data_IF_929183491944
#
_entry.id   IF_929183491944
#
_cell.length_a   1.000
_cell.length_b   1.000
_cell.length_c   1.000
_cell.angle_alpha   90.00
_cell.angle_beta   90.00
_cell.angle_gamma   90.00
#
_symmetry.space_group_name_H-M   'P 1'
#
loop_
_entity.id
_entity.type
_entity.pdbx_description
1 polymer ?
#
# COMPACT_ATOMS: atom_id res chain seq x y z
N UNK A 1 -58.07 18.08 15.72
CA UNK A 1 -58.23 16.77 14.50
C UNK A 1 -56.50 16.38 14.19
N UNK A 2 -56.74 15.03 14.37
CA UNK A 2 -55.66 14.24 14.09
C UNK A 2 -55.33 14.24 12.42
N UNK A 3 -56.09 14.62 11.49
CA UNK A 3 -55.63 14.61 10.14
C UNK A 3 -55.11 16.00 9.78
N UNK A 4 -55.09 17.03 10.51
CA UNK A 4 -53.80 17.70 11.09
C UNK A 4 -52.65 17.69 10.92
N UNK A 5 -52.01 16.72 12.73
CA UNK A 5 -50.95 16.64 12.53
C UNK A 5 -50.26 15.42 11.72
N UNK A 6 -51.17 14.60 10.86
CA UNK A 6 -50.77 13.62 10.10
C UNK A 6 -49.91 15.03 8.79
N UNK A 7 -50.79 15.46 8.44
CA UNK A 7 -49.95 16.67 7.30
C UNK A 7 -48.77 17.05 7.84
N UNK A 8 -49.24 17.74 8.85
CA UNK A 8 -48.28 18.25 9.63
C UNK A 8 -46.89 17.65 9.42
N UNK A 9 -46.93 16.10 9.82
CA UNK A 9 -45.35 15.16 9.97
C UNK A 9 -45.44 15.02 8.09
N UNK A 10 -45.87 14.28 7.51
CA UNK A 10 -45.72 14.47 6.13
C UNK A 10 -44.82 15.70 5.34
N UNK A 11 -44.96 16.66 5.74
CA UNK A 11 -45.06 18.47 5.37
C UNK A 11 -43.47 18.27 5.83
N UNK A 12 -43.16 17.67 7.02
CA UNK A 12 -42.01 17.82 7.69
C UNK A 12 -40.83 17.13 7.37
N UNK A 13 -41.16 15.14 6.95
CA UNK A 13 -40.49 14.45 6.81
C UNK A 13 -40.14 15.56 4.78
N UNK A 14 -41.25 15.24 4.16
CA UNK A 14 -40.91 15.76 2.99
C UNK A 14 -39.87 16.94 2.91
N UNK A 15 -39.61 18.23 3.92
CA UNK A 15 -38.87 18.85 4.12
C UNK A 15 -36.94 18.21 4.24
N UNK A 16 -37.61 17.07 5.25
CA UNK A 16 -36.36 16.67 5.88
C UNK A 16 -36.05 16.12 4.65
N UNK A 17 -36.36 15.28 4.28
CA UNK A 17 -36.14 14.05 3.02
C UNK A 17 -35.43 15.30 2.26
N UNK A 18 -35.97 16.45 1.51
CA UNK A 18 -34.74 16.72 0.43
C UNK A 18 -33.84 17.65 1.20
N UNK A 19 -33.97 17.92 2.07
CA UNK A 19 -32.45 18.45 2.72
C UNK A 19 -32.10 17.38 3.13
N UNK A 20 -32.13 16.21 3.63
CA UNK A 20 -30.90 15.21 3.41
C UNK A 20 -30.50 14.34 2.28
N UNK A 21 -31.48 15.07 1.26
CA UNK A 21 -30.72 13.93 -0.28
C UNK A 21 -29.95 15.40 -0.66
N UNK A 22 -30.16 16.70 -0.56
CA UNK A 22 -28.91 17.63 -0.58
C UNK A 22 -27.42 17.60 0.18
N UNK A 23 -28.01 17.21 1.17
CA UNK A 23 -26.32 17.05 1.97
C UNK A 23 -25.56 15.39 1.46
N UNK A 24 -26.29 14.29 1.56
CA UNK A 24 -25.60 13.64 0.65
C UNK A 24 -24.88 13.34 -0.96
N UNK A 25 -25.74 14.94 -1.49
CA UNK A 25 -25.11 14.45 -2.61
C UNK A 25 -23.84 15.68 -2.69
N UNK A 26 -23.89 16.37 -1.50
CA UNK A 26 -22.81 17.16 -1.29
C UNK A 26 -21.53 16.35 -0.40
N UNK A 27 -22.25 15.38 0.60
CA UNK A 27 -20.88 14.75 1.03
C UNK A 27 -20.46 13.39 -0.70
N UNK A 28 -20.92 13.27 -0.99
CA UNK A 28 -20.48 12.64 -2.65
C UNK A 28 -19.81 13.33 -3.08
N UNK A 29 -19.83 14.39 -3.35
CA UNK A 29 -19.09 15.53 -3.92
C UNK A 29 -17.62 15.67 -3.33
N UNK A 30 -17.28 15.87 -2.22
CA UNK A 30 -16.12 16.61 -1.33
C UNK A 30 -15.87 14.72 -1.28
N UNK A 31 -16.43 13.74 -1.16
CA UNK A 31 -15.70 12.32 -1.08
C UNK A 31 -15.26 11.91 -2.63
N UNK A 32 -15.45 12.36 -4.07
CA UNK A 32 -15.22 12.32 -5.16
C UNK A 32 -13.67 13.14 -5.11
N UNK A 33 -13.89 14.77 -4.93
CA UNK A 33 -12.74 15.62 -5.07
C UNK A 33 -11.48 14.88 -3.77
N UNK A 34 -12.02 14.53 -2.87
CA UNK A 34 -10.83 13.74 -1.58
C UNK A 34 -10.09 12.85 -2.71
N UNK A 35 -11.07 11.30 -3.29
CA UNK A 35 -10.64 10.55 -4.06
C UNK A 35 -9.74 11.08 -5.46
N UNK A 36 -9.95 11.93 -6.11
CA UNK A 36 -9.54 12.91 -7.45
C UNK A 36 -8.12 13.20 -6.72
N UNK A 37 -8.22 13.86 -5.56
CA UNK A 37 -6.83 14.34 -5.11
C UNK A 37 -5.89 12.75 -4.66
N UNK A 38 -6.07 11.90 -4.34
CA UNK A 38 -5.64 10.74 -3.51
C UNK A 38 -4.83 10.08 -5.51
N UNK A 39 -6.10 10.31 -5.88
CA UNK A 39 -5.38 9.50 -7.71
C UNK A 39 -4.41 10.39 -8.79
N UNK A 40 -4.75 11.42 -8.07
CA UNK A 40 -3.04 12.43 -8.77
C UNK A 40 -2.54 12.25 -8.16
N UNK A 41 -1.92 11.93 -6.79
CA UNK A 41 -0.65 12.19 -5.86
C UNK A 41 -0.33 10.34 -6.02
N UNK A 42 -1.48 9.50 -5.97
CA UNK A 42 -0.88 7.95 -5.93
C UNK A 42 -0.04 8.03 -7.60
N UNK A 43 0.54 8.03 -8.43
CA UNK A 43 1.90 7.87 -8.99
C UNK A 43 2.62 8.61 -8.63
N UNK A 44 2.90 9.86 -7.79
CA UNK A 44 4.03 10.12 -7.20
C UNK A 44 4.65 8.91 -5.99
N UNK A 45 3.59 9.20 -5.39
CA UNK A 45 4.23 7.65 -3.77
C UNK A 45 4.64 6.50 -4.35
N UNK A 46 3.66 6.14 -5.04
CA UNK A 46 3.75 5.12 -5.75
C UNK A 46 5.73 4.92 -6.55
N UNK A 47 6.20 6.33 -7.31
CA UNK A 47 7.50 6.37 -7.51
C UNK A 47 8.41 6.87 -6.52
N UNK A 48 7.74 7.33 -5.62
CA UNK A 48 8.72 7.45 -3.92
C UNK A 48 9.21 6.35 -3.67
N UNK A 49 8.19 5.26 -3.14
CA UNK A 49 8.01 4.22 -2.95
C UNK A 49 8.88 3.05 -3.87
N UNK A 50 8.67 2.56 -4.84
CA UNK A 50 9.77 2.08 -5.75
C UNK A 50 11.08 2.50 -5.73
N UNK A 51 11.54 3.59 -5.86
CA UNK A 51 12.56 4.34 -5.48
C UNK A 51 12.94 3.96 -4.21
N UNK A 52 12.83 3.80 -3.08
CA UNK A 52 13.12 4.04 -1.66
C UNK A 52 13.30 2.08 -1.56
N UNK A 53 11.83 1.33 -1.84
CA UNK A 53 12.12 0.04 -2.65
C UNK A 53 13.53 -0.33 -2.61
N UNK A 54 13.78 -0.14 -4.28
CA UNK A 54 15.24 -0.61 -4.96
C UNK A 54 16.46 -0.40 -4.60
N UNK A 55 16.17 0.99 -3.60
CA UNK A 55 17.85 1.31 -3.09
C UNK A 55 17.70 0.59 -1.95
N UNK A 56 16.73 0.43 -1.32
CA UNK A 56 16.93 -0.72 -0.34
C UNK A 56 17.54 -2.13 -0.75
N UNK A 57 17.24 -2.54 -1.67
CA UNK A 57 17.94 -3.77 -2.55
C UNK A 57 18.87 -3.83 -2.78
N UNK A 58 19.58 -2.61 -3.40
CA UNK A 58 20.74 -2.36 -4.17
C UNK A 58 21.21 -2.20 -3.34
N UNK A 59 21.48 -1.66 -1.80
CA UNK A 59 21.69 -2.02 -0.09
C UNK A 59 22.42 -3.62 0.15
N UNK A 60 21.17 -4.25 -0.19
CA UNK A 60 20.92 -5.41 0.39
C UNK A 60 22.22 -6.45 -0.21
N UNK A 61 22.00 -5.74 -1.55
CA UNK A 61 23.07 -6.71 -2.25
C UNK A 61 24.46 -6.00 -2.51
N UNK A 62 24.58 -5.26 -2.26
CA UNK A 62 26.13 -4.29 -2.10
C UNK A 62 26.65 -5.15 -1.11
N UNK A 63 26.50 -5.10 0.61
CA UNK A 63 25.85 -5.83 1.40
C UNK A 63 26.42 -7.27 1.39
N UNK A 64 25.83 -7.91 0.89
CA UNK A 64 26.37 -9.45 0.24
C UNK A 64 27.06 -9.73 -0.61
N UNK A 65 27.55 -9.02 -1.32
CA UNK A 65 29.13 -8.88 -1.80
C UNK A 65 30.14 -8.27 -1.13
N UNK A 66 29.71 -7.67 -0.07
CA UNK A 66 31.26 -7.87 0.59
C UNK A 66 31.45 -8.90 1.43
N UNK A 67 29.83 -9.20 1.92
CA UNK A 67 30.32 -10.51 3.20
C UNK A 67 30.38 -11.51 2.44
N UNK A 68 30.01 -11.82 1.06
CA UNK A 68 30.44 -13.21 0.21
C UNK A 68 31.54 -13.28 -0.56
N UNK A 69 32.01 -12.60 -0.51
CA UNK A 69 33.31 -12.40 -1.64
C UNK A 69 34.35 -13.17 -1.48
N UNK A 70 34.70 -13.91 0.20
CA UNK A 70 35.45 -15.27 0.72
C UNK A 70 35.07 -16.44 0.01
N UNK A 71 33.61 -16.27 -0.29
CA UNK A 71 32.73 -18.06 -0.14
C UNK A 71 33.04 -18.37 -1.56
N UNK A 72 34.09 -19.60 -1.81
CA UNK A 72 34.08 -20.14 -2.92
C UNK A 72 32.89 -20.65 -3.96
N UNK A 73 32.42 -20.08 -4.91
CA UNK A 73 31.71 -20.06 -6.30
C UNK A 73 30.07 -19.40 -5.76
N UNK A 74 30.03 -18.51 -4.84
CA UNK A 74 29.21 -17.54 -4.58
C UNK A 74 28.90 -16.87 -5.68
N UNK A 75 27.94 -16.27 -6.17
CA UNK A 75 27.73 -15.35 -7.47
C UNK A 75 26.47 -14.70 -7.02
N UNK A 76 26.85 -13.41 -6.61
CA UNK A 76 25.61 -12.35 -5.75
C UNK A 76 23.97 -12.46 -6.18
N UNK A 77 23.44 -12.37 -5.63
CA UNK A 77 22.22 -12.52 -6.30
C UNK A 77 21.53 -14.01 -6.58
N UNK A 78 22.51 -14.81 -6.33
CA UNK A 78 22.07 -16.59 -7.33
C UNK A 78 22.55 -17.40 -6.17
N UNK A 79 22.14 -18.19 -6.42
CA UNK A 79 22.49 -19.89 -5.27
C UNK A 79 23.06 -20.14 -5.81
N UNK A 80 24.54 -19.67 -5.87
CA UNK A 80 25.95 -20.61 -6.21
C UNK A 80 25.78 -20.45 -7.92
N UNK A 81 25.33 -19.33 -8.53
CA UNK A 81 25.10 -19.52 -10.13
C UNK A 81 23.91 -19.85 -10.67
N UNK A 82 23.01 -20.55 -9.22
CA UNK A 82 21.35 -20.92 -10.22
C UNK A 82 20.68 -19.64 -9.51
N UNK A 83 19.43 -19.34 -10.68
CA UNK A 83 18.53 -18.60 -10.27
C UNK A 83 17.84 -19.59 -9.43
N UNK A 84 17.20 -18.61 -8.14
CA UNK A 84 16.23 -19.23 -7.09
C UNK A 84 14.82 -19.80 -7.65
N UNK A 85 14.48 -18.97 -8.56
CA UNK A 85 13.49 -19.16 -9.47
C UNK A 85 13.51 -19.65 -10.93
N UNK A 86 13.58 -21.40 -11.12
CA UNK A 86 13.06 -22.05 -12.27
C UNK A 86 12.72 -21.60 -13.22
N UNK A 87 11.07 -21.25 -12.73
CA UNK A 87 9.96 -21.07 -13.92
C UNK A 87 9.53 -19.84 -14.26
N UNK A 88 10.70 -18.59 -13.90
CA UNK A 88 10.10 -17.28 -14.20
C UNK A 88 11.07 -16.88 -15.10
N UNK A 89 10.67 -16.09 -15.90
CA UNK A 89 11.15 -15.47 -17.29
C UNK A 89 12.69 -14.32 -16.63
N UNK A 90 13.52 -14.00 -17.80
CA UNK A 90 14.88 -13.46 -16.96
C UNK A 90 14.24 -11.97 -16.88
N UNK A 91 13.09 -11.48 -17.10
CA UNK A 91 12.39 -9.90 -17.00
C UNK A 91 11.57 -9.81 -16.00
N UNK A 92 11.34 -10.63 -14.98
CA UNK A 92 10.37 -10.75 -14.33
C UNK A 92 10.88 -10.47 -12.91
N UNK A 93 10.81 -9.51 -12.34
CA UNK A 93 10.98 -8.84 -10.68
C UNK A 93 10.21 -9.79 -9.96
N UNK A 94 10.73 -10.43 -8.66
CA UNK A 94 10.22 -11.21 -7.65
C UNK A 94 10.42 -10.41 -6.28
N UNK A 95 9.18 -9.96 -5.77
CA UNK A 95 9.17 -9.26 -4.58
C UNK A 95 9.68 -10.20 -3.13
N UNK A 96 10.94 -9.81 -2.77
CA UNK A 96 11.93 -10.35 -1.55
C UNK A 96 10.68 -10.77 0.05
N UNK A 97 11.11 -11.97 -0.17
CA UNK A 97 10.14 -12.07 1.52
C UNK A 97 11.08 -10.78 2.34
N UNK A 98 10.09 -10.45 3.93
CA UNK A 98 10.45 -9.43 4.59
C UNK A 98 11.71 -9.73 5.10
N UNK A 99 12.00 -11.08 5.36
CA UNK A 99 13.52 -10.96 5.89
C UNK A 99 14.28 -10.50 5.34
N UNK A 100 14.55 -10.90 3.65
CA UNK A 100 15.56 -10.39 2.59
C UNK A 100 15.57 -8.85 2.51
N UNK A 101 14.18 -8.16 3.18
CA UNK A 101 14.43 -6.58 3.00
C UNK A 101 14.62 -5.92 4.01
N UNK A 102 14.18 -6.71 5.37
CA UNK A 102 14.74 -6.21 6.62
C UNK A 102 16.14 -6.90 7.23
N UNK A 103 16.30 -7.35 6.11
CA UNK A 103 17.94 -8.12 7.01
C UNK A 103 18.82 -7.70 8.05
N UNK A 104 19.17 -6.38 7.80
CA UNK A 104 19.95 -5.20 7.90
C UNK A 104 19.51 -4.16 9.22
N UNK A 105 18.17 -4.78 9.35
CA UNK A 105 17.22 -4.53 11.03
C UNK A 105 17.09 -4.44 12.10
N UNK A 106 17.53 -4.31 13.53
CA UNK A 106 16.95 -5.04 14.32
C UNK A 106 15.64 -5.97 14.69
N UNK A 107 16.05 -7.06 14.73
CA UNK A 107 14.37 -8.27 14.27
C UNK A 107 12.76 -7.70 15.21
N UNK A 108 13.52 -6.68 16.41
CA UNK A 108 12.00 -6.12 17.17
C UNK A 108 11.45 -5.00 15.95
N UNK A 109 12.42 -4.35 15.04
CA UNK A 109 11.52 -2.68 14.41
C UNK A 109 11.57 -3.68 12.88
N UNK A 110 12.06 -5.47 12.35
CA UNK A 110 11.51 -5.58 11.50
C UNK A 110 10.40 -5.99 11.51
N UNK A 111 9.99 -7.16 12.69
CA UNK A 111 8.67 -7.55 12.90
C UNK A 111 7.58 -6.14 13.17
N UNK A 112 7.93 -5.44 13.93
CA UNK A 112 6.88 -4.31 13.93
C UNK A 112 6.36 -4.36 12.53
N UNK A 113 7.22 -3.65 11.94
CA UNK A 113 6.80 -3.08 10.57
C UNK A 113 6.36 -3.81 9.75
N UNK A 114 7.10 -5.34 9.47
CA UNK A 114 6.44 -6.27 9.10
C UNK A 114 4.69 -6.33 8.96
N UNK A 115 4.44 -6.77 10.67
CA UNK A 115 3.16 -7.05 11.09
C UNK A 115 2.45 -5.19 10.86
N UNK A 116 3.02 -4.39 10.65
CA UNK A 116 2.19 -3.08 10.22
C UNK A 116 1.73 -3.07 8.94
N UNK A 117 2.79 -3.89 7.83
CA UNK A 117 2.21 -3.95 6.79
C UNK A 117 1.05 -4.84 6.42
N UNK A 118 1.33 -5.70 7.10
CA UNK A 118 -0.29 -7.03 6.88
C UNK A 118 -1.36 -6.79 7.45
N UNK A 119 -1.58 -5.95 9.02
CA UNK A 119 -2.82 -5.52 9.27
C UNK A 119 -3.51 -4.27 9.09
N UNK A 120 -2.78 -3.18 8.32
CA UNK A 120 -3.52 -1.90 7.77
C UNK A 120 -3.29 -1.91 6.41
N UNK A 121 -3.33 -2.84 5.47
CA UNK A 121 -3.84 -2.88 3.98
C UNK A 121 -4.74 -4.00 3.76
#
# INVERSE_FOLDING_TARGET
SGYKLFGLYFGFTGIAWYLLKTQIVRRKVIQLEAQDGHNALEPLLLAENDRLYLKQLKKNREEERELMKNVPGWVVGTYFGEPIYHTMGPNVHMDPVAEEYFAHTDPKIANYNWHYWDYNF
#
